data_IF_305588987674
#
_entry.id   IF_305588987674
#
_cell.length_a   1.000
_cell.length_b   1.000
_cell.length_c   1.000
_cell.angle_alpha   90.00
_cell.angle_beta   90.00
_cell.angle_gamma   90.00
#
_symmetry.space_group_name_H-M   'P 1'
#
loop_
_entity.id
_entity.type
_entity.pdbx_description
1 polymer ?
#
# COMPACT_ATOMS: atom_id res chain seq x y z
N UNK A 1 18.68 -8.38 -8.55
CA UNK A 1 16.94 -7.80 -8.07
C UNK A 1 16.91 -6.43 -7.57
N UNK A 2 16.55 -5.56 -7.73
CA UNK A 2 16.92 -4.54 -7.54
C UNK A 2 15.86 -3.90 -6.60
N UNK A 3 14.71 -4.64 -6.64
CA UNK A 3 13.17 -4.34 -6.23
C UNK A 3 12.55 -5.38 -5.51
N UNK A 4 13.00 -6.39 -4.80
CA UNK A 4 13.03 -7.53 -4.18
C UNK A 4 11.99 -7.05 -2.84
N UNK A 5 12.90 -5.90 -2.06
CA UNK A 5 12.01 -6.01 -0.71
C UNK A 5 10.35 -4.82 -0.68
N UNK A 6 10.72 -3.98 -2.09
CA UNK A 6 9.53 -3.12 -2.37
C UNK A 6 8.37 -4.19 -2.98
N UNK A 7 8.90 -4.94 -3.94
CA UNK A 7 7.80 -5.67 -4.40
C UNK A 7 7.75 -6.61 -3.45
N UNK A 8 7.87 -7.44 -2.71
CA UNK A 8 7.61 -8.30 -1.64
C UNK A 8 6.32 -7.66 -0.77
N UNK A 9 6.55 -6.07 -0.74
CA UNK A 9 6.08 -5.84 0.55
C UNK A 9 4.42 -5.10 0.05
N UNK A 10 4.50 -5.24 -1.41
CA UNK A 10 3.79 -4.94 -1.71
C UNK A 10 2.69 -5.68 -2.34
N UNK A 11 3.42 -6.95 -2.64
CA UNK A 11 2.54 -8.03 -2.77
C UNK A 11 1.98 -8.17 -1.65
N UNK A 12 2.44 -8.19 -0.20
CA UNK A 12 1.99 -8.40 0.82
C UNK A 12 0.40 -7.56 1.14
N UNK A 13 0.57 -6.11 0.41
CA UNK A 13 -0.35 -5.36 1.13
C UNK A 13 -1.37 -5.73 0.01
N UNK A 14 -1.25 -5.73 -1.42
CA UNK A 14 -2.27 -6.75 -2.14
C UNK A 14 -2.81 -7.88 -1.59
N UNK A 15 -1.88 -8.75 -0.93
CA UNK A 15 -2.92 -9.86 -0.43
C UNK A 15 -4.15 -9.69 0.80
N UNK A 16 -3.62 -8.56 1.85
CA UNK A 16 -4.16 -7.84 2.40
C UNK A 16 -5.39 -7.69 1.92
N UNK A 17 -5.80 -6.75 1.22
CA UNK A 17 -7.04 -6.50 0.22
C UNK A 17 -7.85 -7.61 -0.40
N UNK A 18 -7.53 -8.55 -0.72
CA UNK A 18 -8.33 -9.93 -1.67
C UNK A 18 -8.89 -10.52 -0.48
N UNK A 19 -10.50 -10.68 -0.76
CA UNK A 19 -11.12 -11.04 0.00
C UNK A 19 -10.88 -13.05 0.04
N UNK A 20 -11.31 -13.43 1.42
CA UNK A 20 -12.21 -13.11 2.07
C UNK A 20 -11.14 -12.21 3.28
N UNK A 21 -12.09 -11.28 3.85
CA UNK A 21 -10.79 -10.68 5.02
C UNK A 21 -10.94 -11.59 5.95
N UNK A 22 -10.08 -12.10 6.55
CA UNK A 22 -10.32 -12.64 8.17
C UNK A 22 -10.14 -12.18 8.86
N UNK A 23 -9.98 -11.08 9.21
CA UNK A 23 -9.54 -10.04 10.55
C UNK A 23 -10.82 -9.20 10.39
N UNK A 24 -11.14 -8.67 9.55
CA UNK A 24 -12.51 -7.72 9.63
C UNK A 24 -11.89 -7.01 8.05
N UNK A 25 -12.34 -6.19 7.79
CA UNK A 25 -12.37 -5.46 6.38
C UNK A 25 -11.11 -3.74 6.43
N UNK A 26 -11.74 -3.55 8.05
CA UNK A 26 -10.53 -2.48 8.80
C UNK A 26 -9.10 -3.09 9.07
N UNK A 27 -9.28 -4.07 9.51
CA UNK A 27 -8.09 -5.38 9.96
C UNK A 27 -7.07 -5.37 9.06
N UNK A 28 -7.57 -5.65 7.57
CA UNK A 28 -7.21 -6.06 6.57
C UNK A 28 -6.41 -4.85 5.83
N UNK A 29 -7.39 -3.72 5.65
CA UNK A 29 -6.61 -2.14 5.43
C UNK A 29 -5.65 -1.88 6.14
N UNK A 30 -5.76 -2.14 7.88
CA UNK A 30 -4.72 -1.45 8.29
C UNK A 30 -3.30 -2.36 8.44
N UNK A 31 -3.70 -3.43 8.19
CA UNK A 31 -2.24 -4.15 7.27
C UNK A 31 -1.88 -4.33 6.16
N UNK A 32 -2.57 -3.84 4.56
CA UNK A 32 -2.39 -3.73 3.44
C UNK A 32 -1.40 -2.04 3.67
N UNK A 33 -1.44 -1.18 4.89
CA UNK A 33 -1.47 0.04 5.04
C UNK A 33 0.05 -0.18 5.58
N UNK A 34 0.27 -1.23 6.62
CA UNK A 34 1.33 -0.96 7.21
C UNK A 34 2.47 -1.85 6.18
N UNK A 35 1.79 -2.76 5.14
CA UNK A 35 2.92 -3.36 4.40
C UNK A 35 3.10 -2.41 3.09
N UNK A 36 2.48 -1.47 2.72
CA UNK A 36 2.45 -0.25 2.12
C UNK A 36 3.53 0.83 2.60
N UNK A 37 3.49 0.77 4.11
CA UNK A 37 4.58 1.92 4.24
C UNK A 37 5.93 1.11 4.40
N UNK A 38 5.98 0.19 4.23
CA UNK A 38 7.50 -0.57 4.29
C UNK A 38 7.59 -1.06 3.27
N UNK A 39 6.56 -1.12 2.05
CA UNK A 39 7.04 -1.07 0.65
C UNK A 39 7.89 0.28 0.15
N UNK A 40 7.01 1.21 0.45
CA UNK A 40 7.44 2.54 0.10
C UNK A 40 8.27 2.87 0.64
N UNK A 41 8.71 2.75 1.92
CA UNK A 41 10.24 3.63 2.71
C UNK A 41 11.15 2.23 2.05
N UNK A 42 10.59 0.76 1.10
CA UNK A 42 12.00 -0.03 0.58
C UNK A 42 12.31 0.95 -0.59
N UNK A 43 11.50 1.71 -1.40
CA UNK A 43 11.31 2.29 -2.61
C UNK A 43 12.46 3.60 -2.00
N UNK A 44 12.13 4.27 -0.97
CA UNK A 44 13.48 4.92 -0.88
C UNK A 44 14.47 4.90 -0.42
N UNK A 45 14.79 3.36 0.05
CA UNK A 45 16.48 3.29 0.53
C UNK A 45 16.55 2.32 -0.60
N UNK A 46 16.32 1.66 -1.11
CA UNK A 46 16.87 1.16 -2.41
C UNK A 46 17.69 1.72 -3.72
N UNK A 47 16.80 2.91 -3.64
CA UNK A 47 17.01 4.03 -4.70
C UNK A 47 16.13 4.01 -5.77
N UNK A 48 15.58 3.38 -5.73
CA UNK A 48 14.27 2.79 -6.64
C UNK A 48 13.75 4.39 -7.39
N UNK A 49 13.22 5.01 -6.56
CA UNK A 49 12.65 6.26 -6.95
C UNK A 49 12.92 6.95 -8.47
N UNK A 50 14.45 7.04 -9.12
CA UNK A 50 14.48 7.00 -10.63
C UNK A 50 13.67 6.35 -11.03
N UNK A 51 13.47 5.35 -11.36
CA UNK A 51 13.11 4.43 -12.29
C UNK A 51 11.32 4.04 -12.16
N UNK A 52 11.18 4.85 -11.30
CA UNK A 52 9.15 5.04 -11.24
C UNK A 52 8.86 5.36 -12.42
N UNK A 53 8.03 5.05 -13.74
CA UNK A 53 6.78 6.23 -14.50
C UNK A 53 6.04 6.45 -13.38
N UNK A 54 5.31 7.89 -14.48
CA UNK A 54 4.88 8.99 -14.06
C UNK A 54 2.84 7.52 -13.19
N UNK A 55 2.69 6.61 -13.42
CA UNK A 55 1.54 6.03 -13.11
C UNK A 55 2.00 5.59 -11.75
N UNK A 56 3.10 4.66 -11.67
CA UNK A 56 3.76 4.46 -10.18
C UNK A 56 3.65 5.25 -9.59
N UNK A 57 4.23 6.38 -9.63
CA UNK A 57 4.46 7.86 -8.84
C UNK A 57 2.86 8.18 -8.33
N UNK A 58 2.10 8.40 -9.29
CA UNK A 58 0.56 8.77 -9.03
C UNK A 58 -0.14 7.84 -8.18
N UNK A 59 -0.16 6.15 -8.38
CA UNK A 59 -0.30 5.27 -7.47
C UNK A 59 0.00 5.33 -5.60
N UNK A 60 1.35 5.84 -5.97
CA UNK A 60 2.11 6.32 -4.66
C UNK A 60 1.62 6.92 -3.64
N UNK A 61 1.32 8.56 -4.49
CA UNK A 61 0.70 9.32 -3.80
C UNK A 61 -0.60 9.33 -3.51
N UNK A 62 -1.38 8.37 -4.23
CA UNK A 62 -2.72 8.43 -3.67
C UNK A 62 -2.46 7.39 -2.65
N UNK A 63 -1.76 6.02 -2.57
CA UNK A 63 -1.68 5.26 -1.48
C UNK A 63 -1.07 6.16 0.00
N UNK A 64 -0.24 7.09 -0.24
CA UNK A 64 0.12 7.45 0.43
C UNK A 64 -1.10 9.15 1.48
N UNK A 65 -1.88 9.25 0.77
CA UNK A 65 -2.92 10.93 0.65
C UNK A 65 -3.67 9.74 1.76
N UNK A 66 -3.99 7.77 1.17
CA UNK A 66 -5.12 7.15 2.25
C UNK A 66 -4.78 6.94 3.47
N UNK A 67 -3.33 6.69 3.51
CA UNK A 67 -2.38 6.18 4.94
C UNK A 67 -2.40 7.61 5.65
N UNK A 68 -2.40 8.60 5.07
CA UNK A 68 -2.14 10.12 6.44
C UNK A 68 -2.95 9.98 7.39
N UNK A 69 -2.70 9.90 8.35
CA UNK A 69 -3.19 10.28 10.08
C UNK A 69 -3.43 11.15 10.57
N UNK A 70 -2.55 12.20 9.89
CA UNK A 70 -2.61 13.90 10.68
C UNK A 70 -3.32 14.01 11.62
N UNK A 71 -4.21 13.94 10.95
CA UNK A 71 -5.92 14.74 11.44
C UNK A 71 -6.82 13.47 11.77
N UNK A 72 -6.51 11.66 12.68
CA UNK A 72 -7.27 10.50 13.06
C UNK A 72 -6.89 11.24 14.71
N UNK A 73 -7.77 11.27 15.28
CA UNK A 73 -7.90 10.88 16.64
C UNK A 73 -8.27 9.44 16.66
N UNK A 74 -7.22 8.82 17.66
CA UNK A 74 -7.65 7.88 18.08
C UNK A 74 -7.88 7.06 19.55
N UNK A 75 -9.10 7.85 20.16
CA UNK A 75 -9.34 7.87 21.38
C UNK A 75 -9.57 6.76 22.47
N UNK A 76 -9.52 5.62 20.88
CA UNK A 76 -9.58 3.78 21.71
C UNK A 76 -8.45 3.55 22.01
N UNK A 77 -7.28 3.67 21.77
CA UNK A 77 -6.39 2.95 20.76
C UNK A 77 -6.16 1.93 20.64
N UNK A 78 -7.00 2.29 19.51
CA UNK A 78 -7.22 1.15 18.33
C UNK A 78 -6.32 0.67 17.46
N UNK A 79 -4.90 2.09 17.24
CA UNK A 79 -4.12 2.18 16.23
C UNK A 79 -5.39 3.07 14.77
N UNK A 80 -4.16 4.60 14.57
CA UNK A 80 -4.20 5.48 13.62
C UNK A 80 -5.27 5.22 12.26
N UNK A 81 -4.38 3.88 11.92
CA UNK A 81 -5.22 3.18 10.53
C UNK A 81 -5.86 2.02 10.29
N UNK A 82 -6.78 1.78 11.73
CA UNK A 82 -7.81 0.82 11.84
C UNK A 82 -8.66 2.64 12.00
N UNK A 83 -9.26 3.19 12.85
CA UNK A 83 -9.52 4.28 12.92
C UNK A 83 -9.65 5.23 11.27
N UNK A 84 -8.64 4.96 10.92
CA UNK A 84 -8.56 5.62 8.88
C UNK A 84 -8.95 4.50 8.20
N UNK A 85 -9.16 3.32 8.72
CA UNK A 85 -9.51 2.09 7.46
C UNK A 85 -11.38 2.61 7.97
N UNK A 86 -11.90 2.56 8.67
CA UNK A 86 -13.02 2.88 9.33
C UNK A 86 -13.73 4.16 8.43
N UNK A 87 -13.00 4.87 8.33
CA UNK A 87 -13.48 6.44 7.70
C UNK A 87 -13.58 6.43 6.14
N UNK A 88 -12.86 5.01 5.43
CA UNK A 88 -12.90 5.26 3.96
C UNK A 88 -14.20 4.88 3.24
N UNK A 89 -14.45 5.52 2.75
CA UNK A 89 -16.05 5.43 1.97
C UNK A 89 -15.50 4.02 0.82
N UNK A 90 -16.21 2.96 0.56
CA UNK A 90 -16.13 2.24 -0.26
C UNK A 90 -15.70 2.60 -1.59
N UNK A 91 -15.88 4.16 -2.13
CA UNK A 91 -15.17 4.32 -3.41
C UNK A 91 -13.40 4.33 -3.12
N UNK A 92 -12.99 4.51 -1.91
CA UNK A 92 -12.13 5.15 -1.52
C UNK A 92 -11.01 3.82 -1.18
N UNK A 93 -11.68 2.69 -0.60
CA UNK A 93 -11.52 1.51 -0.65
C UNK A 93 -11.19 0.70 -1.96
N UNK A 94 -12.02 0.87 -2.73
CA UNK A 94 -11.58 0.15 -4.58
C UNK A 94 -10.86 1.25 -4.41
N UNK A 95 -10.61 2.16 -5.17
CA UNK A 95 -9.38 3.26 -5.30
C UNK A 95 -7.98 2.12 -4.70
N UNK A 96 -8.27 2.87 -2.96
CA UNK A 96 -6.85 1.95 -2.41
C UNK A 96 -6.67 0.44 -2.97
N UNK A 97 -7.66 -0.65 -3.41
CA UNK A 97 -7.38 -2.01 -3.34
C UNK A 97 -6.48 -1.73 -4.98
N UNK A 98 -7.35 -1.08 -5.93
CA UNK A 98 -6.76 -0.78 -7.34
C UNK A 98 -5.13 -0.07 -7.35
N UNK A 99 -5.14 1.08 -6.76
CA UNK A 99 -3.91 1.63 -6.59
C UNK A 99 -2.63 0.74 -6.36
N UNK A 100 -3.11 -0.17 -5.39
CA UNK A 100 -1.95 -1.14 -4.51
C UNK A 100 -1.76 -2.33 -5.73
N UNK A 101 -3.32 -2.69 -6.40
CA UNK A 101 -2.84 -4.14 -7.34
C UNK A 101 -1.89 -3.55 -8.55
N UNK A 102 -2.33 -2.72 -8.75
CA UNK A 102 -1.57 -1.69 -10.44
C UNK A 102 -0.26 -1.45 -9.56
N UNK A 103 0.26 -0.84 -8.88
CA UNK A 103 1.74 -0.60 -8.50
C UNK A 103 2.39 -1.79 -8.04
N UNK A 104 1.91 -2.97 -7.40
CA UNK A 104 2.54 -4.02 -7.24
C UNK A 104 2.86 -4.88 -8.23
N UNK A 105 1.51 -5.01 -9.58
CA UNK A 105 2.04 -5.37 -10.62
C UNK A 105 3.31 -5.10 -11.64
N UNK A 106 2.98 -3.32 -11.07
CA UNK A 106 4.54 -2.88 -11.61
C UNK A 106 5.85 -3.11 -11.53
N UNK A 107 6.00 -3.51 -10.03
CA UNK A 107 7.40 -3.89 -9.66
C UNK A 107 7.08 -5.60 -10.00
N UNK A 108 6.06 -6.36 -9.89
CA UNK A 108 6.03 -7.79 -10.73
C UNK A 108 6.69 -7.49 -12.36
N UNK A 109 6.27 -6.54 -12.67
CA UNK A 109 7.05 -6.55 -14.20
C UNK A 109 8.45 -6.09 -14.40
N UNK A 110 8.82 -5.58 -13.47
CA UNK A 110 10.19 -4.72 -13.55
C UNK A 110 11.21 -5.31 -12.65
N UNK A 111 10.92 -6.51 -11.27
CA UNK A 111 11.61 -7.65 -11.22
C UNK A 111 12.53 -8.94 -12.32
N UNK A 112 11.96 -8.68 -13.11
CA UNK A 112 11.94 -9.68 -14.41
C UNK A 112 12.90 -8.94 -15.29
N UNK A 113 12.77 -7.69 -15.76
CA UNK A 113 14.04 -7.20 -16.34
C UNK A 113 15.57 -7.48 -16.50
N UNK A 114 15.87 -7.91 -14.92
CA UNK A 114 17.04 -7.59 -14.22
C UNK A 114 17.88 -9.16 -14.27
N UNK A 115 17.23 -9.84 -15.43
CA UNK A 115 17.92 -11.28 -15.88
C UNK A 115 18.57 -11.21 -17.42
#
# INVERSE_FOLDING_TARGET
MRFTYPAEKLNEARACLMLPHLEGEEGSIANAFHACHLGLKGIETEEVSPFLDESAKDWIKVIQGMMNTEKVEDEKGEGAWIVKARSLSVEERLQLSRCVDELASWFDMHEDDDV
#
